data_IF_136753115517
#
_entry.id   IF_136753115517
#
_cell.length_a   1.000
_cell.length_b   1.000
_cell.length_c   1.000
_cell.angle_alpha   90.00
_cell.angle_beta   90.00
_cell.angle_gamma   90.00
#
_symmetry.space_group_name_H-M   'P 1'
#
loop_
_entity.id
_entity.type
_entity.pdbx_description
1 polymer ?
#
# COMPACT_ATOMS: atom_id res chain seq x y z
N UNK A 1 13.31 17.79 -22.75
CA UNK A 1 11.74 17.09 -23.50
C UNK A 1 12.32 15.92 -22.21
N UNK A 2 12.84 14.90 -22.64
CA UNK A 2 13.46 13.58 -21.61
C UNK A 2 13.05 14.17 -19.91
N UNK A 3 13.50 15.58 -19.38
CA UNK A 3 13.33 15.87 -18.26
C UNK A 3 11.91 16.21 -17.56
N UNK A 4 11.00 17.17 -18.58
CA UNK A 4 9.88 17.06 -18.89
C UNK A 4 8.71 15.72 -18.65
N UNK A 5 9.02 15.01 -19.42
CA UNK A 5 8.55 13.52 -19.66
C UNK A 5 8.59 12.60 -18.53
N UNK A 6 10.19 13.00 -17.94
CA UNK A 6 10.28 12.68 -16.35
C UNK A 6 9.57 12.78 -15.33
N UNK A 7 8.90 14.36 -15.26
CA UNK A 7 8.31 15.31 -14.21
C UNK A 7 6.83 14.73 -14.22
N UNK A 8 6.42 14.83 -15.45
CA UNK A 8 4.93 14.35 -15.52
C UNK A 8 4.25 12.88 -15.21
N UNK A 9 5.65 12.11 -15.37
CA UNK A 9 5.29 10.60 -15.07
C UNK A 9 5.72 10.32 -13.45
N UNK A 10 6.15 11.27 -12.83
CA UNK A 10 6.45 11.58 -11.32
C UNK A 10 5.36 11.83 -10.70
N UNK A 11 4.50 13.01 -11.76
CA UNK A 11 3.46 13.68 -11.36
C UNK A 11 1.95 12.59 -10.45
N UNK A 12 2.18 11.43 -12.27
CA UNK A 12 1.39 10.58 -12.24
C UNK A 12 1.18 9.50 -11.16
N UNK A 13 3.08 9.09 -10.50
CA UNK A 13 2.97 8.44 -9.68
C UNK A 13 2.47 9.19 -8.31
N UNK A 14 2.87 10.10 -8.10
CA UNK A 14 2.53 10.75 -7.16
C UNK A 14 0.86 10.56 -6.60
N UNK A 15 0.22 10.99 -7.87
CA UNK A 15 -1.60 10.52 -7.64
C UNK A 15 -1.52 9.25 -7.33
N UNK A 16 -1.44 8.28 -7.88
CA UNK A 16 -1.75 6.92 -7.89
C UNK A 16 -0.84 6.39 -6.21
N UNK A 17 0.38 6.99 -5.69
CA UNK A 17 0.98 6.47 -4.44
C UNK A 17 -0.27 7.34 -3.47
N UNK A 18 -1.60 8.32 -3.20
CA UNK A 18 -2.05 8.79 -2.40
C UNK A 18 -2.69 7.76 -1.96
N UNK A 19 -3.78 6.86 -2.65
CA UNK A 19 -4.76 5.89 -1.95
C UNK A 19 -3.43 4.76 -1.32
N UNK A 20 -2.47 4.29 -2.24
CA UNK A 20 -1.86 3.63 -1.64
C UNK A 20 -1.45 3.91 -0.19
N UNK A 21 -0.77 5.18 -0.12
CA UNK A 21 -0.37 5.47 1.06
C UNK A 21 -1.05 6.01 2.06
N UNK A 22 -2.74 5.99 1.97
CA UNK A 22 -3.78 6.28 2.22
C UNK A 22 -4.07 4.86 3.35
N UNK A 23 -3.84 3.55 2.30
CA UNK A 23 -3.84 2.47 3.13
C UNK A 23 -2.63 2.08 3.73
N UNK A 24 -1.76 2.33 3.72
CA UNK A 24 -0.59 2.00 4.48
C UNK A 24 -0.49 2.41 5.80
N UNK A 25 -1.41 4.14 6.01
CA UNK A 25 -1.45 4.66 7.34
C UNK A 25 -2.61 4.27 7.91
N UNK A 26 -3.31 3.81 7.58
CA UNK A 26 -4.51 2.67 8.27
C UNK A 26 -4.13 1.50 8.63
N UNK A 27 -3.08 0.84 8.20
CA UNK A 27 -2.49 -0.12 8.39
C UNK A 27 -1.14 -0.19 9.10
N UNK A 28 -1.14 0.80 9.75
CA UNK A 28 0.07 1.83 10.67
C UNK A 28 1.96 1.40 10.02
N UNK A 29 1.91 1.34 8.58
CA UNK A 29 3.21 1.12 7.80
C UNK A 29 3.71 2.88 7.44
N UNK A 30 4.83 2.63 8.47
CA UNK A 30 5.64 3.60 8.08
C UNK A 30 6.46 3.73 6.71
N UNK A 31 6.76 5.17 6.05
CA UNK A 31 7.35 5.20 5.27
C UNK A 31 8.96 4.38 4.54
N UNK A 32 9.35 4.70 5.70
CA UNK A 32 10.85 3.25 5.68
C UNK A 32 10.31 1.90 5.73
N UNK A 33 8.91 1.26 5.85
CA UNK A 33 8.50 -0.03 5.98
C UNK A 33 8.23 0.43 3.86
N UNK A 34 7.51 1.13 3.75
CA UNK A 34 7.11 1.21 2.40
C UNK A 34 8.71 1.36 1.41
N UNK A 35 9.40 2.14 1.84
CA UNK A 35 10.35 2.26 0.90
C UNK A 35 11.21 1.04 0.96
N UNK A 36 11.86 0.32 1.80
CA UNK A 36 12.15 -0.86 2.11
C UNK A 36 11.60 -2.08 0.50
N UNK A 37 10.17 -2.43 0.40
CA UNK A 37 9.02 -2.90 -0.08
C UNK A 37 10.08 -1.79 -1.67
N UNK A 38 9.90 -1.40 -1.90
CA UNK A 38 10.09 -0.46 -3.36
C UNK A 38 11.33 -0.70 -3.41
N UNK A 39 12.29 -0.49 -2.80
CA UNK A 39 13.64 -0.90 -3.23
C UNK A 39 13.34 -1.92 -3.36
N UNK A 40 13.15 -2.96 -2.87
CA UNK A 40 13.05 -4.24 -2.64
C UNK A 40 12.67 -4.86 -4.63
N UNK A 41 11.05 -4.05 -4.62
CA UNK A 41 10.68 -4.30 -5.79
C UNK A 41 11.50 -3.85 -7.32
N UNK A 42 12.91 -2.12 -7.10
CA UNK A 42 13.21 -1.99 -7.85
C UNK A 42 14.44 -2.76 -8.33
N UNK A 43 15.04 -3.78 -6.99
CA UNK A 43 16.01 -4.65 -7.12
C UNK A 43 15.75 -6.04 -8.21
N UNK A 44 14.38 -6.48 -7.63
CA UNK A 44 13.85 -7.84 -8.23
C UNK A 44 13.57 -7.55 -9.80
N UNK A 45 12.79 -6.62 -10.42
CA UNK A 45 12.53 -5.68 -11.43
C UNK A 45 13.87 -6.04 -12.55
N UNK A 46 14.83 -4.93 -11.86
CA UNK A 46 16.20 -4.44 -12.39
C UNK A 46 16.97 -5.76 -12.89
N UNK A 47 16.83 -6.89 -11.86
CA UNK A 47 17.53 -7.89 -11.84
C UNK A 47 16.90 -9.32 -12.90
N UNK A 48 15.72 -8.90 -13.07
CA UNK A 48 14.77 -10.01 -13.75
C UNK A 48 14.49 -9.73 -15.33
N UNK A 49 14.07 -8.20 -15.14
CA UNK A 49 13.46 -7.92 -17.13
C UNK A 49 14.39 -7.67 -17.51
N UNK A 50 15.97 -6.88 -16.99
CA UNK A 50 17.01 -6.21 -17.75
C UNK A 50 18.07 -6.91 -18.10
N UNK A 51 17.90 -8.81 -17.56
CA UNK A 51 19.24 -9.48 -18.25
C UNK A 51 19.91 -9.52 -19.99
N UNK A 52 20.61 -10.23 -20.09
CA UNK A 52 21.08 -9.85 -20.86
C UNK A 52 21.66 -11.85 -21.31
N UNK A 53 20.55 -12.09 -22.89
CA UNK A 53 20.64 -13.61 -22.79
C UNK A 53 20.62 -14.71 -22.41
N UNK A 54 19.21 -14.17 -21.61
CA UNK A 54 18.54 -15.40 -20.33
C UNK A 54 19.09 -15.02 -18.83
N UNK A 55 20.49 -14.56 -18.91
CA UNK A 55 21.05 -14.28 -17.65
C UNK A 55 20.75 -13.27 -16.54
N UNK A 56 20.22 -13.27 -15.23
CA UNK A 56 20.09 -12.09 -14.43
C UNK A 56 21.08 -10.88 -14.90
N UNK A 57 20.60 -9.73 -14.24
CA UNK A 57 21.46 -8.25 -14.38
C UNK A 57 22.65 -8.81 -13.39
N UNK A 58 23.74 -8.63 -13.86
CA UNK A 58 24.56 -8.68 -12.12
C UNK A 58 24.38 -6.91 -11.41
N UNK A 59 25.03 -7.61 -9.79
CA UNK A 59 25.08 -6.38 -9.41
C UNK A 59 25.16 -4.89 -9.34
N UNK A 60 26.06 -5.30 -10.11
CA UNK A 60 27.08 -3.57 -10.77
C UNK A 60 26.07 -2.47 -11.90
N UNK A 61 25.15 -3.65 -12.76
CA UNK A 61 24.72 -2.88 -13.32
C UNK A 61 23.06 -2.47 -12.72
N UNK A 62 22.20 -3.28 -11.91
CA UNK A 62 21.68 -3.42 -11.32
C UNK A 62 21.66 -2.00 -10.24
N UNK A 63 22.80 -1.86 -9.64
CA UNK A 63 23.47 -0.62 -8.60
C UNK A 63 23.14 0.74 -9.46
N UNK A 64 23.77 0.62 -11.12
CA UNK A 64 23.66 1.67 -11.40
C UNK A 64 22.49 1.96 -12.30
N UNK A 65 21.19 0.83 -12.73
CA UNK A 65 20.07 1.36 -12.75
C UNK A 65 19.05 1.86 -12.16
N UNK A 66 19.43 1.69 -10.38
CA UNK A 66 18.27 1.83 -9.45
C UNK A 66 18.62 2.65 -8.85
N UNK A 67 20.23 3.24 -8.81
CA UNK A 67 20.75 4.45 -7.73
C UNK A 67 21.21 3.65 -6.16
N UNK A 68 21.07 2.52 -6.42
CA UNK A 68 21.17 1.80 -4.77
C UNK A 68 22.60 1.60 -5.35
N UNK A 69 23.26 1.43 -3.49
CA UNK A 69 24.52 1.22 -3.09
C UNK A 69 24.50 -0.31 -3.72
N UNK A 70 25.85 -0.89 -4.13
CA UNK A 70 26.38 -2.76 -4.46
C UNK A 70 25.63 -3.62 -3.49
N UNK A 71 25.84 -2.70 -2.44
CA UNK A 71 25.91 -3.65 -0.97
C UNK A 71 24.04 -4.00 -0.56
N UNK A 72 23.42 -2.56 -0.69
CA UNK A 72 22.74 -2.84 -0.69
C UNK A 72 21.33 -3.94 -1.83
N UNK A 73 21.63 -3.49 -2.41
CA UNK A 73 21.36 -4.65 -4.31
C UNK A 73 21.47 -5.99 -3.94
N UNK A 74 23.07 -6.19 -3.16
CA UNK A 74 23.26 -7.63 -2.71
C UNK A 74 22.32 -8.32 -1.58
N UNK A 75 22.16 -7.25 -0.69
CA UNK A 75 21.18 -7.68 0.51
C UNK A 75 20.02 -8.03 0.44
N UNK A 76 19.40 -7.59 -0.54
CA UNK A 76 17.78 -7.03 -1.52
C UNK A 76 17.94 -8.49 -2.27
N UNK A 77 18.68 -8.90 -2.81
CA UNK A 77 18.40 -9.91 -3.54
C UNK A 77 18.72 -11.20 -2.96
N UNK A 78 19.40 -11.26 -1.27
CA UNK A 78 19.49 -12.25 -0.73
C UNK A 78 18.82 -12.76 -0.73
N UNK A 79 17.67 -11.56 0.01
CA UNK A 79 16.30 -11.88 1.09
C UNK A 79 15.66 -11.67 0.17
N UNK A 80 15.42 -11.73 -1.78
CA UNK A 80 14.34 -11.92 -2.55
C UNK A 80 14.40 -14.07 -2.89
N UNK A 81 15.92 -14.35 -2.86
CA UNK A 81 16.47 -15.87 -3.32
C UNK A 81 16.20 -16.58 -2.27
N UNK A 82 16.14 -15.74 -1.00
CA UNK A 82 15.75 -17.35 0.23
C UNK A 82 14.41 -17.09 0.64
N UNK A 83 13.28 -16.40 -0.33
CA UNK A 83 11.93 -15.95 -0.09
C UNK A 83 11.54 -15.35 1.28
N UNK A 84 12.35 -14.30 1.63
CA UNK A 84 12.34 -13.86 3.21
C UNK A 84 11.59 -12.99 2.93
N UNK A 85 10.34 -12.88 3.81
CA UNK A 85 9.26 -12.03 3.75
C UNK A 85 9.40 -11.03 4.79
N UNK A 86 10.41 -11.18 5.48
CA UNK A 86 11.10 -10.03 7.03
C UNK A 86 11.22 -8.58 6.34
N UNK A 87 10.90 -8.32 6.74
CA UNK A 87 11.39 -6.84 5.83
C UNK A 87 11.89 -6.14 6.97
N UNK A 88 13.47 -6.38 7.33
CA UNK A 88 14.24 -5.62 8.56
C UNK A 88 13.84 -3.88 8.32
N UNK A 89 12.71 -3.90 8.90
CA UNK A 89 12.51 -2.16 9.16
C UNK A 89 13.01 -1.80 10.65
N UNK A 90 13.36 -0.28 10.83
CA UNK A 90 13.05 0.37 11.97
C UNK A 90 12.21 0.54 12.34
N UNK A 91 11.26 0.24 13.54
CA UNK A 91 9.92 0.62 14.04
C UNK A 91 9.67 1.86 13.95
N UNK A 92 8.45 1.90 13.66
CA UNK A 92 7.51 3.32 13.17
C UNK A 92 7.78 3.67 14.58
N UNK A 93 7.71 5.41 14.78
CA UNK A 93 7.81 6.33 16.03
C UNK A 93 6.58 5.39 16.78
N UNK A 94 5.55 5.24 16.30
CA UNK A 94 4.17 4.92 16.97
C UNK A 94 4.77 3.27 18.08
N UNK A 95 5.07 2.50 17.27
CA UNK A 95 5.47 0.99 17.67
C UNK A 95 7.07 1.62 18.81
N UNK A 96 7.20 2.34 18.44
CA UNK A 96 8.55 2.49 19.60
C UNK A 96 8.25 3.27 20.37
N UNK A 97 7.01 4.27 20.70
CA UNK A 97 6.11 4.76 21.96
C UNK A 97 5.28 3.67 22.76
N UNK A 98 4.53 2.57 21.68
CA UNK A 98 3.98 1.55 22.26
C UNK A 98 5.35 0.49 23.42
N UNK A 99 6.19 0.38 22.26
CA UNK A 99 7.15 -0.73 23.28
C UNK A 99 7.71 -0.03 24.35
N UNK A 100 8.21 1.18 24.63
CA UNK A 100 8.77 1.83 25.39
C UNK A 100 7.92 2.01 26.70
N UNK A 101 6.67 2.51 26.64
CA UNK A 101 5.42 2.35 27.65
C UNK A 101 5.27 0.94 28.20
N UNK A 102 5.45 0.34 27.44
CA UNK A 102 5.32 -1.07 28.04
C UNK A 102 6.41 -1.83 28.50
N UNK A 103 7.75 -1.07 28.47
CA UNK A 103 8.90 -1.70 28.74
C UNK A 103 10.03 -0.81 29.72
N UNK A 104 9.57 0.70 29.78
CA UNK A 104 10.77 1.57 30.77
C UNK A 104 9.92 1.60 32.19
N UNK A 105 10.47 1.48 33.38
CA UNK A 105 10.25 1.33 34.60
C UNK A 105 9.27 2.69 34.74
N UNK A 106 10.05 3.87 34.36
CA UNK A 106 9.52 5.22 34.06
C UNK A 106 8.04 5.27 33.99
N UNK A 107 7.54 4.41 33.21
CA UNK A 107 6.29 4.63 32.95
C UNK A 107 5.12 3.20 32.47
N UNK A 108 5.76 2.71 33.90
CA UNK A 108 5.07 0.75 34.51
C UNK A 108 4.40 1.71 36.06
N UNK A 109 3.25 0.93 36.03
CA UNK A 109 2.61 0.85 36.89
C UNK A 109 3.45 0.13 38.35
N UNK A 110 2.98 0.16 39.47
CA UNK A 110 3.22 -0.57 40.69
C UNK A 110 3.49 -2.65 40.42
N UNK A 111 2.34 -2.68 39.19
CA UNK A 111 2.46 -4.41 39.14
C UNK A 111 3.05 -4.55 37.48
N UNK A 112 4.01 -3.90 37.23
CA UNK A 112 5.09 -3.69 36.14
C UNK A 112 3.86 -3.98 34.80
N UNK A 113 2.91 -3.08 35.05
CA UNK A 113 1.95 -2.78 33.50
C UNK A 113 2.01 -1.48 32.83
N UNK A 114 1.88 -0.67 32.06
CA UNK A 114 1.89 0.28 31.59
C UNK A 114 0.79 1.54 32.17
N UNK A 115 1.61 2.34 32.89
CA UNK A 115 0.86 3.37 33.78
C UNK A 115 0.05 3.97 32.87
N UNK A 116 -1.28 4.70 33.73
CA UNK A 116 -2.11 5.50 32.72
C UNK A 116 -1.12 7.19 33.13
N UNK A 117 -0.71 7.44 31.67
CA UNK A 117 0.24 8.67 32.19
C UNK A 117 -0.75 10.08 32.10
N UNK A 118 -0.33 11.15 32.29
CA UNK A 118 -1.00 12.33 31.80
C UNK A 118 -0.07 13.22 30.74
N UNK A 119 -0.97 13.93 30.17
CA UNK A 119 -0.79 14.74 29.39
C UNK A 119 -0.32 15.80 29.84
N UNK A 120 0.77 15.92 30.44
CA UNK A 120 1.50 17.12 30.97
C UNK A 120 3.01 17.16 30.68
N UNK A 121 3.72 18.01 31.04
CA UNK A 121 5.11 17.82 31.45
C UNK A 121 5.66 17.42 32.93
N UNK A 122 6.28 16.50 32.70
CA UNK A 122 7.36 15.97 33.79
C UNK A 122 7.66 14.21 33.99
N UNK A 123 8.51 13.41 34.91
CA UNK A 123 9.19 12.32 34.58
C UNK A 123 8.36 11.24 34.37
N UNK A 124 7.12 11.16 34.88
CA UNK A 124 6.18 9.96 34.46
C UNK A 124 4.94 11.13 33.97
N UNK A 125 5.14 11.21 32.57
CA UNK A 125 3.98 11.80 31.64
C UNK A 125 3.99 11.32 30.20
N UNK A 126 2.57 10.90 29.64
CA UNK A 126 3.28 11.14 28.05
C UNK A 126 4.09 11.58 27.13
N UNK A 127 4.02 13.28 27.43
CA UNK A 127 4.93 14.26 27.31
C UNK A 127 6.31 13.80 27.13
N UNK A 128 7.17 13.46 28.32
CA UNK A 128 8.04 12.93 28.56
C UNK A 128 8.54 11.70 27.77
N UNK A 129 7.45 10.91 27.77
CA UNK A 129 7.97 9.52 27.06
C UNK A 129 7.68 9.66 25.01
N UNK A 130 7.29 10.57 24.94
CA UNK A 130 7.36 10.93 23.41
C UNK A 130 8.74 12.07 23.36
N UNK A 131 8.94 12.71 24.66
CA UNK A 131 10.22 13.61 24.44
C UNK A 131 11.33 12.76 24.11
N UNK A 132 11.32 11.75 24.79
CA UNK A 132 12.41 11.03 25.12
C UNK A 132 12.66 9.97 23.94
N UNK A 133 11.49 9.32 23.40
CA UNK A 133 11.44 8.05 22.43
C UNK A 133 10.70 8.29 20.56
N UNK A 134 10.32 9.23 20.94
CA UNK A 134 9.35 9.52 19.56
C UNK A 134 9.95 10.77 18.55
N UNK A 135 11.52 10.45 19.03
CA UNK A 135 12.24 11.16 17.74
C UNK A 135 11.91 12.74 17.87
N UNK A 136 11.42 13.50 16.70
CA UNK A 136 11.19 14.80 16.34
C UNK A 136 9.66 15.03 16.22
N UNK A 137 8.83 13.75 16.73
CA UNK A 137 6.95 13.97 16.39
C UNK A 137 6.91 14.59 17.76
N UNK A 138 6.10 16.24 17.83
CA UNK A 138 5.78 16.44 19.02
C UNK A 138 4.52 15.57 20.06
N UNK A 139 5.05 15.83 21.40
CA UNK A 139 4.11 14.66 21.94
C UNK A 139 2.15 15.44 21.49
N UNK A 140 1.79 16.06 20.93
CA UNK A 140 0.23 16.75 20.99
C UNK A 140 0.12 15.87 19.41
N UNK A 141 0.80 15.73 18.78
CA UNK A 141 0.82 14.67 17.33
C UNK A 141 0.55 13.61 17.62
N UNK A 142 1.72 12.93 18.36
CA UNK A 142 1.18 11.51 18.44
C UNK A 142 0.54 10.97 19.30
N UNK A 143 -0.42 12.02 20.22
CA UNK A 143 -1.10 11.63 21.13
C UNK A 143 -2.44 11.13 20.23
N UNK A 144 -2.76 12.24 19.00
CA UNK A 144 -3.82 12.52 18.21
C UNK A 144 -3.68 11.04 17.32
N UNK A 145 -2.25 11.11 16.62
CA UNK A 145 -2.12 9.51 16.14
C UNK A 145 -2.36 8.12 16.69
N UNK A 146 -2.11 7.98 17.98
CA UNK A 146 -1.98 6.99 18.77
C UNK A 146 -3.81 6.82 18.91
N UNK A 147 -4.48 7.81 19.48
CA UNK A 147 -5.81 7.91 19.70
C UNK A 147 -6.24 7.69 18.10
N UNK A 148 -6.37 8.24 17.01
CA UNK A 148 -6.45 7.94 15.83
C UNK A 148 -6.77 6.26 15.40
N UNK A 149 -5.31 5.48 15.76
CA UNK A 149 -4.97 3.95 15.60
C UNK A 149 -5.93 3.30 16.67
N UNK A 150 -6.46 3.83 18.03
CA UNK A 150 -6.96 2.97 18.78
C UNK A 150 -6.56 2.40 19.64
N UNK A 151 -4.88 2.64 19.52
CA UNK A 151 -3.77 2.33 20.68
C UNK A 151 -4.11 3.10 22.17
N UNK A 152 -4.41 4.09 22.13
CA UNK A 152 -4.56 5.21 23.49
C UNK A 152 -6.22 5.28 23.68
N UNK A 153 -6.53 5.68 24.72
CA UNK A 153 -8.20 6.06 25.11
C UNK A 153 -7.33 7.20 26.15
N UNK A 154 -8.39 8.25 25.97
CA UNK A 154 -8.27 9.44 27.05
C UNK A 154 -9.45 9.18 28.18
N UNK A 155 -9.05 8.70 29.55
CA UNK A 155 -10.08 8.96 30.34
C UNK A 155 -10.89 10.10 30.82
N UNK A 156 -11.66 10.19 31.67
CA UNK A 156 -12.54 11.27 31.97
C UNK A 156 -11.18 12.09 32.83
N UNK A 157 -11.02 11.75 33.43
CA UNK A 157 -9.63 12.50 34.13
C UNK A 157 -8.29 13.04 32.94
N UNK A 158 -8.42 12.78 32.32
CA UNK A 158 -7.58 13.38 31.14
C UNK A 158 -5.98 12.56 30.96
N UNK A 159 -6.47 11.67 31.51
CA UNK A 159 -4.79 10.41 31.54
C UNK A 159 -5.09 9.62 30.44
N UNK A 160 -4.07 9.29 29.78
CA UNK A 160 -4.03 8.73 28.44
C UNK A 160 -3.77 6.99 28.98
N UNK A 161 -4.56 5.83 28.79
CA UNK A 161 -4.56 4.70 28.61
C UNK A 161 -4.20 3.84 27.69
N UNK A 162 -3.31 2.89 27.58
CA UNK A 162 -3.29 2.03 26.95
C UNK A 162 -4.76 0.86 26.26
N UNK A 163 -5.09 0.94 25.38
CA UNK A 163 -5.70 0.20 25.06
C UNK A 163 -5.68 -1.05 24.32
N UNK A 164 -4.53 -0.82 23.20
CA UNK A 164 -4.25 -2.31 22.37
C UNK A 164 -2.30 -1.97 22.77
N UNK A 165 -1.92 -3.37 22.70
CA UNK A 165 -0.31 -3.57 23.16
C UNK A 165 0.02 -3.46 21.22
N UNK A 166 -1.13 -3.87 20.11
CA UNK A 166 -0.76 -3.46 18.70
C UNK A 166 -1.73 -3.20 18.50
N UNK A 167 -1.76 -2.35 16.74
CA UNK A 167 -2.48 -2.31 16.75
C UNK A 167 -2.83 -3.13 14.34
N UNK A 168 -3.22 -4.00 14.77
CA UNK A 168 -4.04 -4.37 13.19
C UNK A 168 -5.15 -4.56 13.02
N UNK A 169 -5.50 -3.52 12.44
CA UNK A 169 -7.45 -3.69 11.46
C UNK A 169 -7.30 -4.85 11.22
N UNK A 170 -8.36 -5.76 11.53
CA UNK A 170 -8.62 -7.37 11.48
C UNK A 170 -9.64 -7.30 10.72
N UNK A 171 -10.47 -6.45 10.56
CA UNK A 171 -12.08 -6.80 10.01
C UNK A 171 -12.06 -6.90 9.08
N UNK A 172 -11.02 -6.36 8.11
CA UNK A 172 -11.39 -5.89 6.27
C UNK A 172 -10.12 -6.52 5.77
N UNK A 173 -8.99 -7.24 6.71
CA UNK A 173 -7.45 -7.18 5.64
C UNK A 173 -7.87 -8.27 4.63
N UNK A 174 -8.67 -9.14 4.56
CA UNK A 174 -8.38 -10.00 3.57
C UNK A 174 -9.49 -9.19 2.37
N UNK A 175 -10.34 -8.59 2.38
CA UNK A 175 -10.86 -7.60 1.53
C UNK A 175 -9.27 -6.58 0.60
N UNK A 176 -8.34 -6.44 1.67
CA UNK A 176 -7.80 -5.39 0.86
C UNK A 176 -6.66 -6.27 0.44
N UNK A 177 -6.14 -7.44 0.92
CA UNK A 177 -5.32 -9.04 -0.14
C UNK A 177 -6.24 -8.86 -1.24
N UNK A 178 -7.40 -9.18 -1.11
CA UNK A 178 -8.10 -9.94 -2.38
C UNK A 178 -8.20 -8.69 -3.84
N UNK A 179 -8.33 -7.26 -2.95
CA UNK A 179 -8.69 -6.28 -4.18
C UNK A 179 -6.68 -5.96 -4.32
N UNK A 180 -5.97 -6.26 -3.17
CA UNK A 180 -4.66 -6.06 -4.50
C UNK A 180 -4.56 -7.27 -5.21
N UNK A 181 -4.66 -8.36 -5.27
CA UNK A 181 -3.92 -9.28 -6.20
C UNK A 181 -5.15 -9.78 -7.07
N UNK A 182 -5.31 -9.48 -6.96
CA UNK A 182 -7.68 -9.68 -8.21
C UNK A 182 -7.73 -8.26 -8.65
N UNK A 183 -7.59 -7.08 -7.86
CA UNK A 183 -7.72 -5.72 -9.00
C UNK A 183 -6.51 -5.10 -9.56
N UNK A 184 -6.14 -4.22 -8.64
CA UNK A 184 -5.06 -3.64 -8.41
C UNK A 184 -3.77 -3.76 -9.53
N UNK A 185 -3.34 -5.66 -9.28
CA UNK A 185 -2.14 -5.94 -9.74
C UNK A 185 -2.53 -6.06 -11.12
N UNK A 186 -3.39 -6.84 -11.64
CA UNK A 186 -3.80 -7.31 -13.01
C UNK A 186 -4.06 -5.75 -13.75
N UNK A 187 -4.49 -4.83 -12.72
CA UNK A 187 -4.88 -3.63 -13.55
C UNK A 187 -3.84 -2.50 -13.93
N UNK A 188 -2.48 -2.47 -12.78
CA UNK A 188 -1.55 -2.27 -13.31
C UNK A 188 -0.31 -2.93 -14.19
N UNK A 189 -0.75 -4.68 -14.24
CA UNK A 189 -0.20 -5.52 -15.60
C UNK A 189 -0.70 -4.67 -16.51
N UNK A 190 -2.03 -4.64 -17.27
CA UNK A 190 -2.70 -4.18 -18.28
C UNK A 190 -2.33 -2.89 -18.68
N UNK A 191 -1.74 -1.83 -17.44
CA UNK A 191 -1.51 0.03 -17.68
C UNK A 191 -0.16 -0.73 -18.58
N UNK A 192 0.95 -1.50 -17.98
CA UNK A 192 2.10 -1.62 -18.48
C UNK A 192 2.02 -2.45 -19.80
N UNK A 193 1.25 -2.84 -20.31
CA UNK A 193 1.30 -3.50 -21.57
C UNK A 193 0.98 -2.25 -22.46
N UNK A 194 -0.35 -1.60 -21.95
CA UNK A 194 -1.05 -0.88 -22.96
C UNK A 194 -0.11 0.33 -23.00
N UNK A 195 1.03 0.43 -22.28
CA UNK A 195 2.21 1.54 -22.18
C UNK A 195 3.15 1.27 -22.96
N UNK A 196 3.85 0.18 -23.21
CA UNK A 196 4.88 -0.66 -23.84
C UNK A 196 4.94 0.35 -25.04
N UNK A 197 6.26 0.84 -25.28
CA UNK A 197 6.35 1.73 -26.55
C UNK A 197 6.52 0.82 -27.76
N UNK A 198 7.17 -0.71 -27.02
CA UNK A 198 7.66 -1.24 -28.12
C UNK A 198 6.41 -2.96 -28.69
N UNK A 199 5.16 -2.80 -28.10
CA UNK A 199 4.21 -3.70 -28.41
C UNK A 199 3.71 -2.82 -29.27
N UNK A 200 3.55 -3.76 -30.77
CA UNK A 200 3.01 -2.86 -32.14
C UNK A 200 1.47 -2.46 -31.54
N UNK A 201 0.68 -2.27 -32.75
CA UNK A 201 -0.93 -1.89 -32.64
C UNK A 201 -1.28 -3.11 -31.98
N UNK A 202 -1.51 -3.27 -30.91
CA UNK A 202 -2.59 -4.20 -30.50
C UNK A 202 -4.33 -2.98 -29.94
N UNK A 203 -5.35 -4.13 -29.62
CA UNK A 203 -6.13 -3.09 -29.42
C UNK A 203 -6.42 -3.07 -27.73
N UNK A 204 -6.26 -2.07 -26.88
CA UNK A 204 -5.98 -1.34 -25.33
C UNK A 204 -6.70 -2.59 -25.23
N UNK A 205 -6.16 -3.49 -24.27
CA UNK A 205 -6.72 -4.44 -23.49
C UNK A 205 -7.48 -3.73 -22.25
N UNK A 206 -7.87 -2.20 -21.57
CA UNK A 206 -8.44 -1.46 -20.89
C UNK A 206 -8.63 -0.23 -21.26
N UNK A 207 -9.82 0.06 -20.88
CA UNK A 207 -10.39 1.06 -21.71
C UNK A 207 -11.50 2.52 -20.74
N UNK A 208 -10.65 3.70 -20.66
CA UNK A 208 -11.26 4.30 -19.44
C UNK A 208 -11.90 5.44 -20.28
N UNK A 209 -13.92 5.37 -20.45
CA UNK A 209 -14.55 7.05 -20.09
C UNK A 209 -14.63 7.47 -18.99
N UNK A 210 -14.18 8.57 -19.43
CA UNK A 210 -14.51 10.20 -18.29
C UNK A 210 -14.97 11.03 -18.90
N UNK A 211 -15.98 12.20 -18.21
CA UNK A 211 -16.29 13.29 -18.47
C UNK A 211 -16.44 14.26 -16.95
N UNK A 212 -15.60 15.70 -17.23
CA UNK A 212 -15.16 16.19 -16.03
C UNK A 212 -16.91 17.52 -16.04
N UNK A 213 -17.51 17.24 -16.94
CA UNK A 213 -19.14 18.20 -17.11
C UNK A 213 -19.85 17.30 -16.67
N UNK A 214 -20.70 16.75 -15.56
CA UNK A 214 -21.32 16.08 -15.64
C UNK A 214 -21.82 16.77 -13.73
N UNK A 215 -22.97 17.11 -13.72
CA UNK A 215 -23.93 17.95 -12.76
C UNK A 215 -24.07 17.19 -11.88
N UNK A 216 -23.65 17.80 -10.08
CA UNK A 216 -23.87 16.96 -8.89
C UNK A 216 -25.35 16.41 -8.97
N UNK A 217 -26.11 16.93 -9.60
CA UNK A 217 -27.69 16.30 -9.52
C UNK A 217 -27.83 15.01 -10.04
N UNK A 218 -27.10 14.60 -11.31
CA UNK A 218 -27.32 13.35 -12.23
C UNK A 218 -26.32 12.17 -11.64
N UNK A 219 -25.71 12.49 -10.60
CA UNK A 219 -25.09 11.01 -9.83
C UNK A 219 -25.73 9.86 -9.44
N UNK A 220 -26.86 10.42 -8.93
CA UNK A 220 -27.72 9.53 -8.24
C UNK A 220 -28.10 8.15 -8.90
N UNK A 221 -28.55 9.05 -10.77
CA UNK A 221 -28.61 8.20 -11.56
C UNK A 221 -27.43 7.38 -12.15
N UNK A 222 -26.19 8.42 -12.69
CA UNK A 222 -25.46 7.73 -13.03
C UNK A 222 -24.96 6.16 -12.18
N UNK A 223 -24.87 6.31 -11.05
CA UNK A 223 -24.51 5.66 -9.72
C UNK A 223 -25.18 4.06 -10.14
N UNK A 224 -26.49 4.46 -10.76
CA UNK A 224 -27.64 3.53 -10.69
C UNK A 224 -27.10 2.39 -11.80
N UNK A 225 -27.27 3.54 -13.15
CA UNK A 225 -26.93 2.91 -14.59
C UNK A 225 -25.85 2.04 -14.37
N UNK A 226 -24.57 2.72 -14.33
CA UNK A 226 -23.48 2.30 -14.28
C UNK A 226 -23.12 1.07 -13.21
N UNK A 227 -23.82 0.88 -11.84
CA UNK A 227 -24.37 -0.48 -11.00
C UNK A 227 -25.00 -1.36 -11.88
N UNK A 228 -26.17 -1.27 -12.48
CA UNK A 228 -26.92 -2.15 -13.40
C UNK A 228 -25.77 -2.68 -14.15
N UNK A 229 -25.17 -2.49 -15.12
CA UNK A 229 -24.45 -2.26 -16.53
C UNK A 229 -23.42 -3.30 -15.68
N UNK A 230 -22.71 -2.56 -14.26
CA UNK A 230 -21.15 -3.65 -14.19
C UNK A 230 -21.95 -5.24 -14.01
N UNK A 231 -23.02 -4.96 -13.23
CA UNK A 231 -23.80 -6.55 -12.43
C UNK A 231 -24.05 -7.40 -13.99
N UNK A 232 -24.36 -6.56 -14.39
CA UNK A 232 -24.90 -7.59 -16.16
C UNK A 232 -23.82 -8.03 -16.58
N UNK A 233 -22.40 -6.90 -16.74
CA UNK A 233 -21.11 -7.57 -17.36
C UNK A 233 -20.96 -8.82 -16.80
N UNK A 234 -20.13 -8.19 -15.06
CA UNK A 234 -19.98 -9.33 -14.63
C UNK A 234 -20.29 -10.76 -14.07
N UNK A 235 -21.98 -10.95 -14.23
CA UNK A 235 -22.56 -12.12 -14.24
C UNK A 235 -22.30 -12.99 -16.22
N UNK A 236 -22.04 -12.01 -16.95
CA UNK A 236 -22.31 -12.17 -18.65
C UNK A 236 -20.39 -12.99 -18.20
N UNK A 237 -19.33 -12.59 -17.56
CA UNK A 237 -18.38 -13.07 -17.58
C UNK A 237 -18.09 -14.16 -16.94
N UNK A 238 -18.56 -13.83 -15.45
CA UNK A 238 -18.37 -15.47 -14.88
C UNK A 238 -19.30 -16.46 -15.71
N UNK A 239 -20.36 -16.49 -16.60
CA UNK A 239 -21.08 -17.61 -17.12
C UNK A 239 -19.79 -18.32 -18.00
N UNK A 240 -19.27 -17.11 -18.85
CA UNK A 240 -18.38 -17.32 -20.01
C UNK A 240 -16.73 -18.51 -19.03
N UNK A 241 -16.80 -17.52 -17.89
CA UNK A 241 -15.54 -18.76 -17.23
C UNK A 241 -16.07 -20.05 -16.89
N UNK A 242 -16.61 -19.97 -15.76
CA UNK A 242 -17.60 -21.23 -15.90
C UNK A 242 -17.39 -22.51 -17.05
N UNK A 243 -18.06 -21.45 -18.12
CA UNK A 243 -18.19 -22.56 -19.35
C UNK A 243 -16.51 -23.24 -19.97
N UNK A 244 -16.01 -22.38 -19.57
CA UNK A 244 -14.10 -22.65 -20.26
C UNK A 244 -13.70 -23.71 -18.99
N UNK A 245 -13.95 -23.36 -17.90
CA UNK A 245 -13.48 -23.81 -16.49
C UNK A 245 -13.92 -25.40 -16.70
N UNK A 246 -15.32 -25.99 -17.23
CA UNK A 246 -15.66 -27.02 -17.68
C UNK A 246 -15.51 -27.76 -19.10
N UNK A 247 -15.29 -26.97 -19.81
CA UNK A 247 -14.24 -27.37 -21.08
C UNK A 247 -13.09 -28.05 -20.27
N UNK A 248 -12.04 -27.02 -19.51
CA UNK A 248 -10.97 -27.57 -19.06
C UNK A 248 -10.72 -28.46 -18.25
N UNK A 249 -11.56 -29.04 -17.60
CA UNK A 249 -11.66 -30.70 -16.62
C UNK A 249 -11.63 -31.64 -17.39
N UNK A 250 -11.91 -31.61 -19.33
CA UNK A 250 -12.00 -32.44 -19.88
C UNK A 250 -10.27 -32.71 -20.24
N UNK A 251 -9.53 -31.90 -20.09
CA UNK A 251 -8.01 -32.15 -19.97
C UNK A 251 -7.23 -31.85 -18.80
N UNK A 252 -5.73 -33.25 -18.94
CA UNK A 252 -4.92 -33.20 -18.52
C UNK A 252 -4.40 -31.93 -17.04
N UNK A 253 -5.03 -30.93 -16.85
CA UNK A 253 -4.53 -29.96 -15.43
C UNK A 253 -3.05 -28.97 -16.12
N UNK A 254 -2.21 -29.38 -17.08
CA UNK A 254 -1.39 -28.77 -17.31
C UNK A 254 -0.96 -27.71 -17.75
N UNK A 255 -1.80 -26.70 -18.59
CA UNK A 255 -1.63 -25.74 -19.46
C UNK A 255 -2.69 -24.14 -18.73
N UNK A 256 -3.19 -24.87 -17.50
CA UNK A 256 -4.49 -23.28 -17.22
C UNK A 256 -3.63 -22.05 -16.70
N UNK A 257 -4.19 -20.91 -17.87
CA UNK A 257 -3.88 -19.74 -17.42
C UNK A 257 -5.24 -18.61 -16.46
N UNK A 258 -3.88 -18.12 -15.65
CA UNK A 258 -4.80 -17.28 -14.98
C UNK A 258 -5.42 -15.63 -15.96
N UNK A 259 -6.87 -15.61 -15.86
CA UNK A 259 -7.55 -14.26 -16.81
C UNK A 259 -8.47 -14.21 -16.35
N UNK A 260 -8.31 -12.62 -16.01
CA UNK A 260 -9.45 -11.48 -15.02
C UNK A 260 -10.06 -10.32 -15.88
N UNK A 261 -10.99 -10.24 -15.36
CA UNK A 261 -11.50 -9.35 -16.40
C UNK A 261 -12.52 -7.53 -14.85
N UNK A 262 -11.56 -7.15 -15.18
CA UNK A 262 -11.92 -5.85 -13.96
C UNK A 262 -12.89 -4.86 -14.60
N UNK A 263 -14.07 -4.61 -13.41
CA UNK A 263 -15.03 -3.81 -14.01
C UNK A 263 -15.13 -2.88 -12.82
N UNK A 264 -15.43 -1.59 -12.80
CA UNK A 264 -15.22 -0.77 -12.25
C UNK A 264 -16.00 0.58 -12.19
N UNK A 265 -16.66 1.06 -10.96
CA UNK A 265 -17.43 2.81 -11.81
C UNK A 265 -16.26 3.11 -10.57
N UNK A 266 -16.36 4.38 -11.02
CA UNK A 266 -15.07 5.59 -10.41
C UNK A 266 -15.61 7.05 -10.36
N UNK A 267 -16.16 7.33 -8.94
CA UNK A 267 -16.46 9.02 -8.81
C UNK A 267 -15.23 9.18 -8.14
N UNK A 268 -14.66 10.58 -8.41
CA UNK A 268 -13.68 11.87 -7.67
C UNK A 268 -14.53 12.03 -6.35
N UNK A 269 -13.60 12.21 -5.25
CA UNK A 269 -13.98 12.22 -3.90
C UNK A 269 -13.17 12.99 -2.82
N UNK A 270 -11.70 13.10 -3.48
CA UNK A 270 -10.69 13.38 -2.84
C UNK A 270 -10.77 14.83 -3.34
N UNK A 271 -11.16 15.67 -2.91
CA UNK A 271 -10.75 17.55 -2.94
C UNK A 271 -9.21 17.70 -3.30
N UNK A 272 -8.41 17.11 -2.28
CA UNK A 272 -6.67 17.48 -2.42
C UNK A 272 -6.32 16.29 -3.71
N UNK A 273 -7.01 16.02 -4.57
CA UNK A 273 -6.36 15.02 -5.63
C UNK A 273 -5.94 16.22 -6.96
N UNK A 274 -5.55 17.01 -6.95
CA UNK A 274 -5.28 18.16 -7.83
C UNK A 274 -4.93 17.27 -8.96
N UNK A 275 -5.26 16.85 -10.14
CA UNK A 275 -4.77 16.57 -11.37
C UNK A 275 -6.23 16.50 -13.04
N UNK A 276 -5.61 16.93 -14.01
CA UNK A 276 -6.22 17.08 -14.97
C UNK A 276 -6.39 15.94 -15.62
N UNK A 277 -7.90 15.49 -15.29
CA UNK A 277 -8.48 14.20 -16.62
C UNK A 277 -8.34 14.75 -18.07
#
# INVERSE_FOLDING_TARGET
>A
MQEKLKEQVLDAFQLVLRPIVKILLRFNVGVSEFTEIVKKSYVDVASTEYGIRGRPTNISRVAVMTGLTRKEVRRLRNMIEAGDTSLSVKTTPIAEILHRWHAEEDFLDAKGRPAALPFAEGEHSFSELVKRFGGDVPPGAMRTELKRVGSVVESDDGRLNLAKRSVVPTDKTDNLVTSLIHGVYPLLCTVVENSDPNEGAREPKQLTAYSTNIRKQDLGRLRRISGDRLADFAETFDDLFMAYETLNEESDGEDGITVAVGLFYFEEHDENAHYTW
#
